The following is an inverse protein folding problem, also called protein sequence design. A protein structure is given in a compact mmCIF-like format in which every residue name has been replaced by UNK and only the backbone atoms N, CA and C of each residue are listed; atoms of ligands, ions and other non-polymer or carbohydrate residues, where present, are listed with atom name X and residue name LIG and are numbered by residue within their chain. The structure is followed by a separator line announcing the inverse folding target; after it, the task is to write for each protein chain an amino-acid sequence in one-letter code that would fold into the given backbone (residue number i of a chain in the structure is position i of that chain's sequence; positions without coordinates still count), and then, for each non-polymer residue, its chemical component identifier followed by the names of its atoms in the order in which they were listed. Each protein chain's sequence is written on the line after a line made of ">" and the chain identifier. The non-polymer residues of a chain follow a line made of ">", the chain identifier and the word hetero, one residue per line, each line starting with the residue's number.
data_IF_116704891165
#
_entry.id   IF_116704891165
#
_cell.length_a   1.000
_cell.length_b   1.000
_cell.length_c   1.000
_cell.angle_alpha   90.00
_cell.angle_beta   90.00
_cell.angle_gamma   90.00
#
_symmetry.space_group_name_H-M   'P 1'
#
loop_
_entity.id
_entity.type
_entity.pdbx_description
1 polymer ?
#
# COMPACT_ATOMS: atom_id res chain seq x y z
N UNK A 1 19.88 -4.73 -32.55
CA UNK A 1 21.31 -4.04 -31.49
C UNK A 1 20.12 -2.83 -32.05
N UNK A 2 19.68 -1.67 -30.45
CA UNK A 2 18.62 -0.68 -30.90
C UNK A 2 20.41 0.62 -30.44
N UNK A 3 20.19 1.37 -30.89
CA UNK A 3 21.29 2.33 -30.88
C UNK A 3 21.08 3.46 -29.34
N UNK A 4 22.48 3.60 -29.64
CA UNK A 4 22.50 3.95 -27.78
C UNK A 4 22.77 5.61 -27.82
N UNK A 5 21.29 6.19 -27.62
CA UNK A 5 20.94 7.68 -27.57
C UNK A 5 21.94 8.08 -26.27
N UNK A 6 23.06 9.20 -27.17
CA UNK A 6 23.97 10.00 -26.63
C UNK A 6 22.98 11.13 -25.30
N UNK A 7 23.75 11.08 -24.08
CA UNK A 7 23.30 11.99 -22.64
C UNK A 7 23.81 13.39 -23.03
N UNK A 8 23.20 14.30 -23.25
CA UNK A 8 23.78 15.57 -23.13
C UNK A 8 23.98 16.19 -21.92
N UNK A 9 25.43 17.10 -21.69
CA UNK A 9 25.46 17.62 -20.08
C UNK A 9 24.31 18.82 -20.18
N UNK A 10 23.58 18.78 -19.06
CA UNK A 10 22.73 20.10 -18.89
C UNK A 10 23.87 20.93 -17.98
N UNK A 11 23.94 22.32 -18.26
CA UNK A 11 24.83 23.15 -17.55
C UNK A 11 24.36 23.90 -16.49
N UNK A 12 24.88 24.04 -15.62
CA UNK A 12 24.35 24.69 -14.38
C UNK A 12 23.61 26.40 -14.52
N UNK A 13 22.40 26.20 -13.85
CA UNK A 13 22.33 27.87 -13.23
C UNK A 13 22.17 27.35 -11.96
N UNK A 14 22.49 28.52 -11.37
CA UNK A 14 22.42 29.20 -9.93
C UNK A 14 21.37 30.25 -10.10
N UNK A 15 20.25 30.11 -8.75
CA UNK A 15 20.01 31.04 -8.70
C UNK A 15 19.35 31.06 -6.95
N UNK A 16 20.52 31.83 -6.52
CA UNK A 16 19.79 32.01 -4.86
C UNK A 16 18.85 32.89 -4.82
N UNK A 17 17.26 32.23 -3.86
CA UNK A 17 16.62 33.52 -3.17
C UNK A 17 16.13 32.60 -1.70
N UNK A 18 16.67 32.94 -1.01
CA UNK A 18 16.41 32.56 0.47
C UNK A 18 14.84 33.65 0.75
N UNK A 19 13.54 33.28 1.15
CA UNK A 19 12.36 34.18 1.86
C UNK A 19 12.31 33.46 3.20
N UNK A 20 12.29 32.89 4.30
CA UNK A 20 11.49 32.64 5.59
C UNK A 20 10.65 33.34 5.56
N UNK A 21 8.74 32.48 5.34
CA UNK A 21 7.77 33.28 6.15
C UNK A 21 7.33 32.42 7.00
N UNK A 22 7.58 32.74 8.29
CA UNK A 22 6.50 31.90 9.67
C UNK A 22 6.09 33.04 9.55
N UNK A 23 4.46 32.44 9.52
CA UNK A 23 3.17 33.22 10.04
C UNK A 23 2.39 31.98 10.93
N UNK A 24 2.66 31.92 12.13
CA UNK A 24 1.95 31.19 13.61
C UNK A 24 0.80 32.27 14.21
N UNK A 25 -0.44 31.83 13.99
CA UNK A 25 -1.28 32.63 14.59
C UNK A 25 -2.14 31.60 15.23
N UNK A 26 -2.16 31.18 16.39
CA UNK A 26 -3.10 30.00 17.05
C UNK A 26 -3.23 30.78 18.36
N UNK A 27 -4.67 31.36 18.29
CA UNK A 27 -4.92 31.83 19.78
C UNK A 27 -6.71 31.56 19.70
N UNK A 28 -7.25 30.86 19.93
CA UNK A 28 -8.61 30.42 20.37
C UNK A 28 -8.91 30.63 22.06
N UNK A 29 -9.62 31.59 22.53
CA UNK A 29 -10.12 31.15 23.98
C UNK A 29 -11.32 31.42 24.01
N UNK A 30 -11.67 30.50 25.06
CA UNK A 30 -13.16 30.45 26.08
C UNK A 30 -14.13 31.05 25.79
N UNK A 31 -15.15 30.06 25.72
CA UNK A 31 -16.08 30.15 27.13
C UNK A 31 -17.41 28.88 27.02
N UNK A 32 -17.46 28.17 28.34
CA UNK A 32 -17.88 28.00 29.61
C UNK A 32 -19.58 27.29 29.20
N UNK A 33 -20.41 26.48 29.64
CA UNK A 33 -20.83 26.34 31.29
C UNK A 33 -21.04 25.14 30.79
N UNK A 34 -21.09 23.69 32.05
CA UNK A 34 -21.52 23.89 33.35
C UNK A 34 -22.90 23.19 34.15
N UNK A 35 -22.57 22.50 34.77
CA UNK A 35 -23.76 21.60 35.31
C UNK A 35 -23.60 20.07 35.34
N UNK A 36 -23.68 19.36 36.65
CA UNK A 36 -23.59 19.75 38.14
C UNK A 36 -24.40 18.45 38.74
N UNK A 37 -24.42 17.54 39.04
CA UNK A 37 -25.11 16.28 39.82
C UNK A 37 -24.53 15.30 39.90
N UNK A 38 -24.23 15.28 41.68
CA UNK A 38 -23.50 14.01 42.20
C UNK A 38 -25.13 13.14 42.51
N UNK A 39 -24.54 12.07 42.27
CA UNK A 39 -24.77 10.82 43.73
C UNK A 39 -24.28 9.56 43.25
N UNK A 40 -23.41 8.68 44.11
CA UNK A 40 -23.30 7.58 44.10
C UNK A 40 -24.45 7.29 45.70
N UNK A 41 -24.98 5.99 45.85
CA UNK A 41 -23.84 5.19 46.36
C UNK A 41 -24.39 3.47 45.79
N UNK A 42 -23.31 2.53 46.05
CA UNK A 42 -23.64 0.77 46.31
C UNK A 42 -24.60 0.31 46.51
N UNK A 43 -25.01 -0.88 45.65
CA UNK A 43 -26.07 -1.56 45.95
C UNK A 43 -25.60 -3.03 45.20
N UNK A 44 -25.80 -4.61 46.15
CA UNK A 44 -25.65 -5.67 45.21
C UNK A 44 -26.26 -5.90 44.75
N UNK A 45 -25.54 -7.56 44.14
CA UNK A 45 -26.12 -8.90 44.00
C UNK A 45 -26.63 -9.27 42.47
N UNK A 46 -26.49 -9.78 41.94
CA UNK A 46 -27.02 -11.00 40.82
C UNK A 46 -27.54 -11.02 39.73
N UNK A 47 -26.20 -12.05 38.89
CA UNK A 47 -26.72 -12.85 37.45
C UNK A 47 -27.78 -13.37 37.16
N UNK A 48 -28.69 -13.56 36.78
CA UNK A 48 -28.77 -14.58 35.64
C UNK A 48 -28.66 -14.45 34.08
N UNK A 49 -27.70 -15.22 33.51
CA UNK A 49 -28.34 -16.20 32.28
C UNK A 49 -29.97 -15.74 31.42
N UNK A 50 -29.18 -15.99 30.61
CA UNK A 50 -30.11 -16.20 29.54
C UNK A 50 -29.33 -16.84 28.33
N UNK A 51 -29.23 -17.86 27.72
CA UNK A 51 -28.99 -18.67 26.73
C UNK A 51 -29.64 -18.54 25.59
N UNK A 52 -29.01 -18.01 24.46
CA UNK A 52 -29.74 -18.42 22.71
C UNK A 52 -29.33 -19.07 22.17
N UNK A 53 -29.48 -20.06 22.45
CA UNK A 53 -28.68 -21.00 21.08
C UNK A 53 -29.75 -20.22 19.75
N UNK A 54 -29.29 -19.94 18.47
CA UNK A 54 -29.35 -20.23 17.55
C UNK A 54 -29.14 -21.48 16.84
N UNK A 55 -29.64 -22.48 16.57
CA UNK A 55 -29.38 -22.84 15.45
C UNK A 55 -29.85 -22.92 13.80
N UNK A 56 -28.84 -22.91 13.46
CA UNK A 56 -29.22 -22.43 11.87
C UNK A 56 -28.40 -23.30 11.01
N UNK A 57 -29.22 -24.90 10.25
CA UNK A 57 -29.08 -25.92 9.53
C UNK A 57 -28.08 -26.15 8.86
N UNK A 58 -27.06 -26.97 8.63
CA UNK A 58 -26.20 -27.94 7.78
C UNK A 58 -26.77 -27.77 6.58
N UNK A 59 -26.90 -26.86 5.74
CA UNK A 59 -27.06 -27.23 4.18
C UNK A 59 -25.26 -27.20 3.52
N UNK A 60 -25.18 -28.81 3.36
CA UNK A 60 -23.97 -29.16 2.42
C UNK A 60 -24.49 -28.78 1.25
N UNK A 61 -23.60 -27.60 0.58
CA UNK A 61 -23.09 -27.42 -0.81
C UNK A 61 -21.65 -27.97 -0.67
N UNK A 62 -21.87 -29.42 -1.09
CA UNK A 62 -20.67 -29.65 -1.75
C UNK A 62 -20.22 -28.88 -2.66
N UNK A 63 -19.49 -27.55 -2.35
CA UNK A 63 -19.38 -26.99 -3.66
C UNK A 63 -17.38 -27.44 -3.63
N UNK A 64 -17.04 -27.62 -4.69
CA UNK A 64 -15.48 -27.39 -4.99
C UNK A 64 -14.84 -26.44 -4.54
N UNK A 65 -13.83 -26.36 -3.54
CA UNK A 65 -12.95 -24.82 -2.54
C UNK A 65 -12.61 -24.03 -3.70
N UNK A 66 -13.13 -23.49 -4.74
CA UNK A 66 -12.25 -22.13 -4.98
C UNK A 66 -11.65 -21.76 -3.37
N UNK A 67 -10.38 -21.45 -2.99
CA UNK A 67 -9.92 -20.98 -2.32
C UNK A 67 -10.56 -19.02 -2.41
N UNK A 68 -10.98 -19.03 -1.77
CA UNK A 68 -11.65 -17.59 -1.74
C UNK A 68 -10.42 -16.30 -2.08
N UNK A 69 -10.50 -15.45 -2.76
CA UNK A 69 -9.43 -14.23 -2.81
C UNK A 69 -9.86 -13.46 -2.43
N UNK A 70 -8.92 -13.03 -1.21
CA UNK A 70 -8.75 -11.63 -0.07
C UNK A 70 -7.80 -10.50 -0.42
N UNK A 71 -8.65 -9.36 -0.31
CA UNK A 71 -8.26 -7.90 -0.58
C UNK A 71 -8.21 -7.41 0.62
N UNK A 72 -6.76 -7.07 1.25
CA UNK A 72 -6.64 -6.63 2.28
C UNK A 72 -6.08 -5.35 2.00
N UNK A 73 -7.13 -4.28 2.53
CA UNK A 73 -7.06 -2.78 2.42
C UNK A 73 -5.71 -2.42 3.90
N UNK A 74 -4.76 -2.24 3.59
CA UNK A 74 -3.99 -1.79 5.05
C UNK A 74 -3.61 -0.19 4.91
N UNK A 75 -4.51 0.04 6.20
CA UNK A 75 -4.89 1.59 6.67
C UNK A 75 -3.52 2.15 6.73
N UNK A 76 -2.45 2.66 6.18
CA UNK A 76 -1.54 3.44 5.61
C UNK A 76 -1.73 4.93 6.08
N UNK A 77 -2.69 5.44 6.54
CA UNK A 77 -3.44 7.01 6.20
C UNK A 77 -3.08 7.96 4.84
N UNK A 78 -2.46 8.36 4.18
CA UNK A 78 -1.94 8.74 3.00
C UNK A 78 -1.38 7.82 2.01
N UNK A 79 -1.63 7.97 1.04
CA UNK A 79 -1.50 6.99 -0.14
C UNK A 79 -2.68 5.42 -0.08
N UNK A 80 -2.02 4.64 -0.59
CA UNK A 80 -2.74 3.43 -0.98
C UNK A 80 -1.65 1.96 -0.46
N UNK A 81 -2.25 1.35 -0.19
CA UNK A 81 -1.33 -0.57 0.19
C UNK A 81 -2.34 -1.48 0.34
N UNK A 82 -2.63 -2.53 -0.33
CA UNK A 82 -3.33 -3.40 -0.77
C UNK A 82 -2.32 -4.80 -0.85
N UNK A 83 -2.66 -6.02 0.41
CA UNK A 83 -2.69 -6.91 -0.13
C UNK A 83 -3.53 -7.76 -0.48
N UNK A 84 -3.38 -8.81 -1.66
CA UNK A 84 -4.15 -9.60 -2.06
C UNK A 84 -3.52 -11.02 -2.01
N UNK A 85 -4.74 -11.82 -1.86
CA UNK A 85 -3.55 -13.18 -1.20
C UNK A 85 -5.09 -14.15 -2.29
N UNK A 86 -4.36 -15.29 -2.89
CA UNK A 86 -5.50 -16.20 -3.68
C UNK A 86 -4.63 -17.57 -3.59
N UNK A 87 -5.49 -18.28 -2.59
CA UNK A 87 -4.55 -20.31 -3.02
C UNK A 87 -3.22 -20.07 -2.14
N UNK A 88 -2.68 -18.91 -1.36
CA UNK A 88 -1.57 -19.35 -0.82
C UNK A 88 -0.45 -18.39 -1.87
N UNK A 89 -0.74 -17.48 -2.92
CA UNK A 89 -0.37 -16.82 -3.21
C UNK A 89 -0.48 -14.83 -3.30
N UNK A 90 0.33 -14.49 -3.41
CA UNK A 90 0.34 -12.93 -2.41
C UNK A 90 0.82 -12.08 -3.55
N UNK A 91 0.26 -10.61 -3.73
CA UNK A 91 0.53 -9.86 -4.07
C UNK A 91 0.40 -7.87 -3.47
N UNK A 92 1.56 -7.68 -3.48
CA UNK A 92 1.31 -6.03 -2.78
C UNK A 92 1.15 -4.92 -3.28
N UNK A 93 -0.07 -4.26 -3.61
CA UNK A 93 -0.55 -3.41 -4.96
C UNK A 93 -0.11 -2.02 -3.87
N UNK A 94 0.96 -1.14 -4.35
CA UNK A 94 1.29 -0.01 -3.82
C UNK A 94 2.25 -0.34 -2.02
N UNK A 95 2.41 0.76 -1.29
CA UNK A 95 2.77 0.34 0.28
C UNK A 95 2.87 1.39 0.92
N UNK A 96 1.94 3.00 0.64
CA UNK A 96 1.83 3.53 1.85
C UNK A 96 3.16 4.59 1.54
N UNK A 97 3.27 5.72 2.59
CA UNK A 97 4.63 6.55 2.42
C UNK A 97 5.65 5.98 3.56
N UNK A 98 6.53 6.89 4.10
CA UNK A 98 7.64 6.37 4.64
C UNK A 98 7.36 5.91 6.08
N UNK A 99 6.90 6.75 6.65
CA UNK A 99 6.17 6.18 8.28
C UNK A 99 5.30 5.15 8.25
N UNK A 100 4.60 4.54 7.28
CA UNK A 100 3.75 3.50 7.57
C UNK A 100 4.64 2.25 6.92
N UNK A 101 5.20 2.29 6.33
CA UNK A 101 6.44 1.29 5.46
C UNK A 101 6.50 -0.15 6.65
N UNK A 102 6.89 0.04 7.89
CA UNK A 102 7.13 -0.61 8.64
C UNK A 102 5.84 -1.43 9.08
N UNK A 103 5.14 -0.65 9.20
CA UNK A 103 3.74 -1.21 9.20
C UNK A 103 3.36 -1.87 8.42
N UNK A 104 3.56 -1.91 6.64
CA UNK A 104 3.31 -2.83 5.88
C UNK A 104 4.17 -3.74 6.03
N UNK A 105 5.81 -3.69 6.04
CA UNK A 105 5.87 -4.92 5.93
C UNK A 105 5.92 -5.50 7.85
N UNK A 106 5.42 -5.48 8.66
CA UNK A 106 4.95 -5.85 9.91
C UNK A 106 3.75 -6.65 9.32
N UNK A 107 2.64 -6.01 8.77
CA UNK A 107 1.36 -6.67 8.66
C UNK A 107 1.36 -7.78 7.41
N UNK A 108 2.24 -7.66 6.15
CA UNK A 108 2.72 -8.79 5.46
C UNK A 108 3.09 -9.94 6.40
N UNK A 109 4.07 -9.74 7.32
CA UNK A 109 4.73 -11.13 7.98
C UNK A 109 3.64 -11.43 8.80
N UNK A 110 2.88 -11.11 9.81
CA UNK A 110 1.57 -11.40 10.48
C UNK A 110 0.64 -11.96 9.18
N UNK A 111 -0.04 -11.61 8.13
CA UNK A 111 -0.78 -12.72 6.87
C UNK A 111 0.42 -13.54 6.52
N UNK A 112 1.63 -13.59 7.23
CA UNK A 112 2.53 -15.28 6.79
C UNK A 112 2.86 -15.19 5.42
N UNK A 113 2.78 -14.03 4.57
CA UNK A 113 3.59 -14.14 3.49
C UNK A 113 5.37 -13.89 3.66
N UNK A 114 5.86 -15.58 2.68
CA UNK A 114 7.04 -15.68 2.54
C UNK A 114 7.72 -15.38 1.15
N UNK A 115 6.56 -14.92 -0.02
CA UNK A 115 7.14 -14.46 -1.16
C UNK A 115 6.25 -13.78 -1.61
N UNK A 116 6.37 -12.74 -2.25
CA UNK A 116 5.52 -12.35 -2.88
C UNK A 116 5.45 -12.33 -4.18
N UNK A 117 5.12 -12.91 -4.88
CA UNK A 117 4.56 -13.41 -6.51
C UNK A 117 4.49 -11.85 -7.25
N UNK A 118 4.03 -10.81 -6.45
CA UNK A 118 3.83 -9.60 -7.14
C UNK A 118 4.13 -8.64 -7.01
N UNK A 119 5.07 -7.01 -7.04
CA UNK A 119 4.67 -6.05 -6.33
C UNK A 119 4.35 -5.36 -7.17
N UNK A 120 3.56 -4.37 -7.35
CA UNK A 120 2.91 -3.69 -7.82
C UNK A 120 2.74 -1.99 -7.85
N UNK A 121 3.73 -1.39 -8.09
CA UNK A 121 3.87 -0.20 -7.44
C UNK A 121 2.87 0.89 -9.23
N UNK A 122 1.70 1.48 -8.65
CA UNK A 122 0.78 2.63 -9.12
C UNK A 122 1.28 3.30 -10.03
N UNK A 123 2.20 4.06 -9.16
CA UNK A 123 3.04 5.61 -9.78
C UNK A 123 4.72 5.58 -8.71
N UNK A 124 4.97 6.11 -9.10
CA UNK A 124 6.44 6.91 -8.21
C UNK A 124 6.25 7.36 -7.23
N UNK A 125 4.88 7.74 -6.65
CA UNK A 125 5.07 8.90 -6.00
C UNK A 125 5.20 8.24 -4.20
N UNK A 126 5.63 9.10 -3.22
CA UNK A 126 6.73 8.87 -2.14
C UNK A 126 5.86 8.20 -0.93
N UNK A 127 4.19 8.65 -1.12
CA UNK A 127 3.07 8.62 -0.55
C UNK A 127 2.64 6.81 -0.94
N UNK A 128 3.10 6.37 -1.69
CA UNK A 128 2.66 4.70 -2.34
C UNK A 128 4.10 4.43 -2.53
N UNK A 129 5.30 4.48 -2.72
CA UNK A 129 6.65 3.65 -3.09
C UNK A 129 7.54 3.48 -2.07
N UNK A 130 7.12 4.21 -0.99
CA UNK A 130 7.77 3.65 0.76
C UNK A 130 7.95 2.38 0.95
N UNK A 131 6.47 2.31 1.27
CA UNK A 131 6.31 0.84 1.63
C UNK A 131 6.75 -0.38 0.38
N UNK A 132 6.44 -0.06 -0.75
CA UNK A 132 6.95 -1.09 -1.97
C UNK A 132 8.98 -1.31 -1.36
N UNK A 133 9.12 -0.23 -1.56
CA UNK A 133 10.80 -0.48 -1.00
C UNK A 133 11.15 -1.18 0.23
N UNK A 134 10.28 -0.93 0.87
CA UNK A 134 10.14 -1.56 1.93
C UNK A 134 9.97 -3.50 2.17
N UNK A 135 9.11 -3.61 1.04
CA UNK A 135 8.67 -5.19 0.87
C UNK A 135 9.53 -5.33 0.18
N UNK A 136 10.19 -4.73 -0.92
CA UNK A 136 11.31 -5.28 -1.89
C UNK A 136 12.80 -5.61 -1.10
N UNK A 137 12.94 -5.01 -0.23
CA UNK A 137 14.05 -5.64 1.35
C UNK A 137 13.90 -6.32 2.15
N UNK A 138 12.42 -6.60 2.13
CA UNK A 138 12.27 -7.73 3.58
C UNK A 138 11.33 -9.06 2.70
N UNK A 139 11.15 -9.14 1.60
CA UNK A 139 10.59 -10.43 0.79
C UNK A 139 11.38 -10.96 0.24
N UNK A 140 11.01 -12.57 -0.26
CA UNK A 140 11.58 -12.55 -1.75
C UNK A 140 10.41 -12.25 -2.50
N UNK A 141 10.39 -11.22 -3.63
CA UNK A 141 10.05 -11.31 -4.52
C UNK A 141 10.36 -11.30 -6.02
N UNK A 142 8.95 -12.06 -6.50
CA UNK A 142 9.20 -13.01 -7.82
C UNK A 142 9.48 -12.11 -9.07
N UNK A 143 8.42 -10.70 -9.17
CA UNK A 143 8.02 -9.74 -10.16
C UNK A 143 7.91 -8.40 -10.10
N UNK A 144 8.41 -7.45 -10.04
CA UNK A 144 7.60 -5.99 -10.16
C UNK A 144 7.22 -5.54 -10.99
N UNK A 145 5.81 -5.21 -11.21
CA UNK A 145 4.92 -4.73 -12.27
C UNK A 145 5.18 -3.24 -11.78
N UNK A 146 5.56 -2.18 -12.72
CA UNK A 146 5.19 -0.35 -12.70
C UNK A 146 5.44 -0.11 -13.99
N UNK A 147 4.88 1.39 -13.88
CA UNK A 147 4.64 2.31 -15.19
C UNK A 147 6.53 2.58 -15.80
N UNK A 148 5.82 2.16 -17.23
CA UNK A 148 7.49 2.81 -17.91
C UNK A 148 7.73 4.81 -17.95
N UNK A 149 8.25 4.79 -16.87
CA UNK A 149 8.46 6.34 -16.64
C UNK A 149 9.58 6.12 -15.69
N UNK A 150 10.02 7.48 -15.52
CA UNK A 150 11.42 7.52 -14.72
C UNK A 150 11.17 9.00 -13.59
N UNK A 151 11.82 8.94 -12.27
CA UNK A 151 11.52 10.34 -11.86
C UNK A 151 13.05 10.64 -11.21
N UNK A 152 13.36 11.66 -10.89
CA UNK A 152 14.70 11.83 -10.26
C UNK A 152 14.58 11.93 -8.62
N UNK A 153 13.42 11.80 -7.98
CA UNK A 153 13.43 11.67 -6.42
C UNK A 153 13.72 10.32 -5.75
N UNK A 154 14.06 10.66 -4.81
CA UNK A 154 15.29 9.49 -3.66
C UNK A 154 14.36 8.32 -3.53
N UNK A 155 13.15 8.79 -3.67
CA UNK A 155 12.67 7.17 -3.25
C UNK A 155 12.20 5.96 -4.31
N UNK A 156 12.02 6.74 -5.98
CA UNK A 156 12.42 6.15 -6.94
C UNK A 156 14.18 5.43 -7.09
N UNK A 157 14.87 6.49 -6.84
CA UNK A 157 16.44 5.56 -7.42
C UNK A 157 16.56 4.56 -5.93
N UNK A 158 16.21 4.49 -4.62
CA UNK A 158 16.26 3.62 -3.82
C UNK A 158 15.25 2.55 -4.16
N UNK A 159 13.73 2.80 -4.90
CA UNK A 159 13.02 1.64 -5.55
C UNK A 159 14.00 0.78 -7.13
N UNK A 160 14.33 1.28 -7.61
CA UNK A 160 14.92 0.96 -8.43
C UNK A 160 16.86 -0.42 -7.84
N UNK A 161 17.12 0.80 -6.61
CA UNK A 161 18.31 0.06 -6.18
C UNK A 161 17.86 -1.21 -5.46
N UNK A 162 16.48 -1.41 -4.86
CA UNK A 162 15.87 -2.54 -4.01
C UNK A 162 15.91 -3.86 -4.94
N UNK A 163 15.12 -3.29 -6.62
CA UNK A 163 15.29 -4.37 -7.47
C UNK A 163 16.33 -4.99 -8.13
N UNK A 164 17.37 -4.09 -8.78
CA UNK A 164 18.86 -4.34 -9.07
C UNK A 164 19.39 -5.14 -8.16
N UNK A 165 19.49 -4.58 -6.55
CA UNK A 165 20.05 -5.52 -5.79
C UNK A 165 19.64 -6.35 -5.55
N UNK A 166 18.19 -6.87 -5.63
CA UNK A 166 17.83 -8.14 -4.96
C UNK A 166 17.69 -8.95 -6.83
N UNK A 167 18.09 -8.25 -7.76
CA UNK A 167 17.70 -8.87 -9.04
C UNK A 167 16.38 -9.75 -9.30
N UNK A 168 15.44 -8.71 -9.20
CA UNK A 168 13.95 -8.97 -9.24
C UNK A 168 13.94 -8.59 -10.50
N UNK A 169 12.97 -9.56 -11.53
CA UNK A 169 12.20 -9.23 -13.11
C UNK A 169 11.56 -8.14 -12.48
N UNK A 170 11.70 -7.21 -13.91
CA UNK A 170 10.77 -5.78 -13.44
C UNK A 170 10.40 -5.61 -14.65
N UNK A 171 8.70 -5.41 -15.24
CA UNK A 171 8.17 -4.72 -15.86
C UNK A 171 7.18 -4.19 -15.97
N UNK A 172 7.21 -3.45 -17.12
CA UNK A 172 6.00 -2.28 -17.44
C UNK A 172 4.94 -3.45 -18.37
N UNK A 173 3.63 -3.21 -17.90
CA UNK A 173 2.93 -4.54 -18.36
C UNK A 173 2.04 -3.29 -19.67
N UNK A 174 1.55 -3.52 -20.55
CA UNK A 174 0.42 -2.71 -21.56
C UNK A 174 -0.40 -2.94 -21.08
N UNK A 175 -1.72 -2.15 -21.72
CA UNK A 175 -3.16 -2.62 -21.55
C UNK A 175 -3.46 -3.74 -21.84
N UNK A 176 -4.60 -4.64 -21.80
CA UNK A 176 -4.92 -6.06 -21.78
C UNK A 176 -3.94 -6.99 -21.36
N UNK A 177 -2.63 -6.66 -20.45
CA UNK A 177 -1.57 -7.58 -20.43
C UNK A 177 -2.52 -8.42 -19.21
N UNK A 178 -2.83 -9.77 -18.80
CA UNK A 178 -2.91 -10.22 -18.04
C UNK A 178 -2.13 -11.23 -17.15
N UNK A 179 -2.31 -11.58 -16.18
CA UNK A 179 -1.45 -12.45 -14.90
C UNK A 179 -2.48 -13.21 -13.96
N UNK A 180 -1.93 -14.20 -13.41
CA UNK A 180 -2.46 -15.25 -12.78
C UNK A 180 -1.89 -15.11 -11.34
N UNK A 181 -2.49 -14.84 -10.22
CA UNK A 181 -2.04 -15.28 -8.93
C UNK A 181 -2.93 -16.45 -8.33
N UNK A 182 -1.76 -17.28 -8.11
CA UNK A 182 -3.01 -18.28 -7.57
C UNK A 182 -3.84 -19.14 -8.38
N UNK A 183 -5.34 -19.10 -8.05
CA UNK A 183 -6.47 -19.34 -8.98
C UNK A 183 -7.10 -18.35 -9.27
N UNK A 184 -6.76 -17.12 -8.88
CA UNK A 184 -7.26 -15.55 -9.65
C UNK A 184 -6.65 -15.25 -10.86
N UNK A 185 -7.18 -14.21 -11.68
CA UNK A 185 -6.14 -13.53 -12.58
C UNK A 185 -6.80 -11.91 -12.51
N UNK A 186 -5.57 -11.17 -12.61
CA UNK A 186 -5.91 -9.64 -12.58
C UNK A 186 -5.71 -9.27 -14.28
N UNK A 187 -6.08 -8.35 -14.94
CA UNK A 187 -5.75 -7.23 -15.95
C UNK A 187 -5.55 -6.20 -16.03
N UNK A 188 -4.69 -5.63 -16.18
CA UNK A 188 -4.05 -4.15 -16.74
C UNK A 188 -4.78 -3.99 -17.47
N UNK A 189 -5.27 -2.50 -17.24
CA UNK A 189 -6.89 -1.61 -17.85
C UNK A 189 -6.18 -0.48 -18.15
N UNK A 190 -4.73 0.41 -17.60
CA UNK A 190 -4.35 1.22 -18.12
C UNK A 190 -3.01 1.80 -18.04
N UNK A 191 -2.31 2.94 -18.26
CA UNK A 191 -2.87 3.94 -19.41
C UNK A 191 -2.98 3.75 -20.85
N UNK A 192 -4.19 3.65 -20.93
CA UNK A 192 -4.49 3.24 -22.59
C UNK A 192 -3.42 4.23 -23.38
N UNK A 193 -2.93 5.54 -23.07
CA UNK A 193 -2.41 6.13 -23.81
C UNK A 193 -0.93 5.97 -23.19
N UNK A 194 -0.11 6.32 -24.30
CA UNK A 194 1.87 6.05 -23.51
C UNK A 194 2.32 7.81 -23.23
N UNK A 195 1.42 8.80 -22.54
CA UNK A 195 1.76 9.96 -22.38
C UNK A 195 1.12 9.83 -20.56
N UNK A 196 2.05 9.77 -19.96
CA UNK A 196 2.05 10.73 -18.33
C UNK A 196 2.11 12.02 -18.87
N UNK A 197 0.34 12.33 -18.84
CA UNK A 197 0.38 14.12 -18.56
C UNK A 197 0.72 14.53 -17.21
N UNK A 198 1.55 15.49 -17.21
CA UNK A 198 1.84 15.94 -15.88
C UNK A 198 1.08 17.36 -15.62
N UNK A 199 0.17 17.29 -15.02
CA UNK A 199 -0.68 18.58 -14.92
C UNK A 199 0.24 19.29 -14.40
#
# INVERSE_FOLDING_TARGET
>A
MRPFKKKQPFLKNISLRLTLAVLLTAALTLTGCSGGGKTSPQGTSEQPSSSQSQSQESGAHAGAGSADTQLHFIDVGQGLSVLIESDGHFLLFDGGDRKTSSLVVSYLKEQGVKTLDYVIASHYDADHLNGVVGALNAFQVSQVLAPDYETDTKVFQSFQSAIEKNRIPLSHPAPGDSFTLGNASFTVLAPQDKSYQNG
#
